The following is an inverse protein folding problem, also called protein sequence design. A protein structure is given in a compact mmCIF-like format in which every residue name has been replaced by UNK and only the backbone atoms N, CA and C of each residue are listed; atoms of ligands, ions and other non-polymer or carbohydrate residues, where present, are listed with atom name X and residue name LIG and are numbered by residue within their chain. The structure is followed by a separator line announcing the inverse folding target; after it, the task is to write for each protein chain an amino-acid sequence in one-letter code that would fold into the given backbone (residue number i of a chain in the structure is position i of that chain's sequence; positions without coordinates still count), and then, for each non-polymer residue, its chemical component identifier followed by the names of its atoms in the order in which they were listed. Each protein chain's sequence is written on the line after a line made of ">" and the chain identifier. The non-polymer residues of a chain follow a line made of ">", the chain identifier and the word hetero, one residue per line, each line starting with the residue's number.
data_IF_715693500884
#
_entry.id   IF_715693500884
#
_cell.length_a   1.000
_cell.length_b   1.000
_cell.length_c   1.000
_cell.angle_alpha   90.00
_cell.angle_beta   90.00
_cell.angle_gamma   90.00
#
_symmetry.space_group_name_H-M   'P 1'
#
loop_
_entity.id
_entity.type
_entity.pdbx_description
1 polymer ?
#
# COMPACT_ATOMS: atom_id res chain seq x y z
N UNK A 1 7.26 2.12 11.03
CA UNK A 1 6.28 2.27 10.08
C UNK A 1 7.25 3.34 9.21
N UNK A 2 7.55 3.38 7.78
CA UNK A 2 7.70 4.55 7.00
C UNK A 2 7.13 4.76 6.14
N UNK A 3 6.25 6.25 5.73
CA UNK A 3 5.70 7.15 4.84
C UNK A 3 6.17 8.80 4.39
N UNK A 4 5.69 8.52 3.11
CA UNK A 4 6.45 10.00 2.33
C UNK A 4 6.00 9.60 0.87
N UNK A 5 6.58 10.62 0.47
CA UNK A 5 6.16 10.72 -1.06
C UNK A 5 7.25 9.74 -2.08
N UNK A 6 7.05 9.32 -3.08
CA UNK A 6 7.57 8.43 -3.95
C UNK A 6 9.36 9.15 -3.93
N UNK A 7 10.03 8.12 -4.47
CA UNK A 7 11.70 8.84 -4.21
C UNK A 7 12.56 10.03 -3.39
N UNK A 8 11.67 9.69 -2.45
CA UNK A 8 12.17 10.44 -0.97
C UNK A 8 13.23 9.70 -0.11
N UNK A 9 13.81 8.36 -1.00
CA UNK A 9 14.86 8.32 -0.25
C UNK A 9 14.33 6.77 1.27
N UNK A 10 12.91 6.50 1.13
CA UNK A 10 12.60 5.62 2.50
C UNK A 10 13.36 4.46 2.52
N UNK A 11 13.26 3.41 1.59
CA UNK A 11 13.75 2.38 1.77
C UNK A 11 15.88 2.19 1.75
N UNK A 12 16.19 3.59 1.45
CA UNK A 12 17.96 3.89 2.03
C UNK A 12 17.74 3.81 3.27
N UNK A 13 16.96 5.13 3.73
CA UNK A 13 17.03 5.29 5.08
C UNK A 13 16.76 3.98 5.84
N UNK A 14 15.89 3.26 5.95
CA UNK A 14 15.78 1.79 6.50
C UNK A 14 17.29 1.14 6.39
N UNK A 15 17.82 1.00 5.01
CA UNK A 15 19.13 0.32 5.12
C UNK A 15 20.30 0.66 5.74
N UNK A 16 20.11 1.97 5.89
CA UNK A 16 21.26 3.02 6.92
C UNK A 16 21.69 2.29 8.32
N UNK A 17 19.60 3.14 8.81
CA UNK A 17 19.66 2.59 10.07
C UNK A 17 19.56 1.54 10.74
N UNK A 18 19.57 0.16 9.97
CA UNK A 18 19.78 -0.85 10.34
C UNK A 18 20.85 -1.61 10.53
N UNK A 19 21.98 -0.94 9.83
CA UNK A 19 23.24 -1.55 8.90
C UNK A 19 22.91 -2.75 8.45
N UNK A 20 21.96 -2.89 8.33
CA UNK A 20 21.60 -4.11 7.71
C UNK A 20 20.87 -4.34 5.60
N UNK A 21 21.61 -4.98 4.85
CA UNK A 21 21.05 -4.90 3.83
C UNK A 21 19.52 -5.92 3.34
N UNK A 22 18.76 -5.35 3.67
CA UNK A 22 17.28 -5.82 3.97
C UNK A 22 17.25 -6.00 2.28
N UNK A 23 17.44 -5.31 1.48
CA UNK A 23 17.23 -5.33 0.53
C UNK A 23 18.62 -5.32 -0.38
N UNK A 24 18.98 -6.76 -0.46
CA UNK A 24 19.82 -7.26 -1.42
C UNK A 24 21.44 -7.52 -0.84
N UNK A 25 22.15 -8.18 -0.84
CA UNK A 25 23.63 -7.53 -0.54
C UNK A 25 24.36 -7.44 -1.99
N UNK A 26 23.72 -7.02 -2.80
CA UNK A 26 24.47 -6.67 -4.22
C UNK A 26 24.38 -5.01 -4.29
N UNK A 27 25.12 -4.52 -4.09
CA UNK A 27 24.98 -3.06 -4.15
C UNK A 27 24.88 -3.13 -5.88
N UNK A 28 24.14 -2.37 -6.41
CA UNK A 28 23.59 -3.25 -7.92
C UNK A 28 24.44 -1.53 -9.04
N UNK A 29 25.33 -1.31 -8.05
CA UNK A 29 25.52 0.68 -8.53
C UNK A 29 24.28 1.46 -8.30
N UNK A 30 24.85 2.94 -9.02
CA UNK A 30 23.86 3.75 -8.96
C UNK A 30 22.92 4.01 -9.90
N UNK A 31 22.72 2.60 -11.00
CA UNK A 31 22.46 2.36 -12.26
C UNK A 31 21.05 1.38 -11.94
N UNK A 32 21.13 0.63 -11.30
CA UNK A 32 19.95 0.25 -10.45
C UNK A 32 19.55 0.63 -9.23
N UNK A 33 18.34 1.21 -9.86
CA UNK A 33 17.49 1.50 -8.69
C UNK A 33 16.42 0.73 -8.36
N UNK A 34 16.53 0.83 -6.45
CA UNK A 34 15.42 -0.22 -5.77
C UNK A 34 14.26 0.53 -6.72
N UNK A 35 13.87 -0.97 -6.72
CA UNK A 35 12.30 -1.39 -7.30
C UNK A 35 11.00 -0.44 -6.35
N UNK A 36 10.32 0.24 -7.22
CA UNK A 36 9.31 1.14 -6.57
C UNK A 36 8.32 0.24 -5.49
N UNK A 37 8.45 0.70 -4.34
CA UNK A 37 7.21 -0.12 -3.53
C UNK A 37 5.93 0.38 -4.03
N UNK A 38 5.21 -0.70 -4.87
CA UNK A 38 4.17 -0.77 -5.10
C UNK A 38 2.73 -1.21 -3.95
N UNK A 39 3.12 -2.35 -3.08
CA UNK A 39 2.43 -1.93 -1.79
C UNK A 39 2.87 -2.30 -0.91
N UNK A 40 2.49 -2.15 0.49
CA UNK A 40 2.60 -2.37 1.59
C UNK A 40 3.30 -3.37 2.46
N UNK A 41 5.10 -3.52 2.53
CA UNK A 41 5.70 -5.07 2.70
C UNK A 41 6.13 -4.56 4.07
N UNK A 42 6.55 -6.17 4.66
CA UNK A 42 6.78 -6.30 6.35
C UNK A 42 8.29 -7.00 6.14
N UNK A 43 9.01 -6.19 6.31
CA UNK A 43 10.55 -6.96 6.38
C UNK A 43 10.72 -7.04 8.18
N UNK A 44 11.22 -8.63 8.51
CA UNK A 44 11.84 -8.42 10.08
C UNK A 44 13.01 -8.74 10.27
N UNK A 45 13.59 -8.17 11.27
CA UNK A 45 15.14 -8.02 11.29
C UNK A 45 15.19 -8.29 12.72
N UNK A 46 16.07 -9.52 12.74
CA UNK A 46 16.76 -9.77 14.36
C UNK A 46 18.00 -8.72 14.57
N UNK A 47 17.94 -7.76 15.63
CA UNK A 47 19.16 -7.19 16.18
C UNK A 47 19.17 -7.70 17.55
N UNK A 48 20.57 -7.43 17.54
CA UNK A 48 21.31 -8.01 18.75
C UNK A 48 21.71 -6.84 19.46
N UNK A 49 21.85 -5.58 20.65
CA UNK A 49 22.07 -4.72 20.53
C UNK A 49 22.29 -5.06 22.85
N UNK A 50 23.77 -4.83 23.06
CA UNK A 50 23.92 -4.58 24.25
C UNK A 50 23.67 -6.14 25.10
N UNK A 51 23.01 -7.38 24.23
CA UNK A 51 22.91 -8.78 24.61
C UNK A 51 21.47 -8.94 24.50
N UNK A 52 20.39 -7.53 24.17
CA UNK A 52 19.16 -7.85 24.33
C UNK A 52 18.81 -8.42 23.00
N UNK A 53 18.39 -9.55 22.48
CA UNK A 53 17.69 -9.42 20.84
C UNK A 53 16.68 -9.07 21.20
N UNK A 54 16.44 -7.88 20.30
CA UNK A 54 15.30 -7.13 19.34
C UNK A 54 14.76 -7.96 17.95
N UNK A 55 13.19 -8.33 17.93
CA UNK A 55 12.62 -8.70 16.78
C UNK A 55 12.17 -7.63 16.19
N UNK A 56 12.62 -6.94 15.40
CA UNK A 56 12.00 -5.47 14.56
C UNK A 56 11.50 -5.87 13.59
N UNK A 57 10.32 -5.54 13.42
CA UNK A 57 9.16 -5.50 12.28
C UNK A 57 9.09 -3.97 11.31
N UNK A 58 9.71 -4.05 10.42
CA UNK A 58 10.09 -2.68 9.69
C UNK A 58 8.57 -2.74 8.33
N UNK A 59 8.05 -1.75 8.08
CA UNK A 59 6.72 -1.74 7.40
C UNK A 59 7.24 -0.49 6.40
N UNK A 60 7.48 -1.20 5.12
CA UNK A 60 7.66 0.15 4.10
C UNK A 60 6.51 0.29 3.53
N UNK A 61 5.85 1.54 2.99
CA UNK A 61 4.70 1.87 2.40
C UNK A 61 5.15 2.56 1.05
N UNK A 62 4.15 2.02 0.12
CA UNK A 62 3.73 2.55 -1.44
C UNK A 62 4.15 4.08 -1.32
N UNK A 63 4.63 4.69 -1.76
CA UNK A 63 5.18 6.60 -2.17
C UNK A 63 3.34 6.79 -2.67
N UNK A 64 3.32 7.88 -1.68
CA UNK A 64 1.72 8.85 -2.45
C UNK A 64 2.51 9.84 -3.38
N UNK A 65 1.39 10.21 -4.08
CA UNK A 65 1.97 11.65 -4.90
C UNK A 65 2.36 11.33 -6.28
N UNK A 66 2.65 10.38 -6.66
CA UNK A 66 2.65 9.47 -8.19
C UNK A 66 1.41 9.33 -8.98
N UNK A 67 0.75 9.46 -8.39
CA UNK A 67 -0.91 10.02 -9.78
C UNK A 67 -1.35 11.25 -9.58
N UNK A 68 -1.92 11.24 -10.73
CA UNK A 68 -3.00 12.31 -10.78
C UNK A 68 -3.78 12.97 -9.81
N UNK A 69 -4.51 11.70 -9.38
CA UNK A 69 -5.02 11.77 -8.36
C UNK A 69 -4.76 11.36 -7.20
N UNK A 70 -4.69 12.27 -6.00
CA UNK A 70 -3.99 11.41 -4.62
C UNK A 70 -5.21 11.71 -3.24
N UNK A 71 -6.42 12.26 -3.72
CA UNK A 71 -7.18 11.77 -2.84
C UNK A 71 -7.82 11.25 -2.14
N UNK A 72 -7.20 9.65 -1.91
CA UNK A 72 -7.31 8.74 -1.29
C UNK A 72 -5.99 7.78 -1.04
N UNK A 73 -4.83 8.40 -1.09
CA UNK A 73 -3.77 7.50 -1.32
C UNK A 73 -2.94 7.02 0.49
N UNK A 74 -3.98 7.87 1.70
CA UNK A 74 -3.75 7.27 3.45
C UNK A 74 -4.50 6.26 3.20
N UNK A 75 -5.48 5.76 2.33
CA UNK A 75 -6.55 5.11 2.79
C UNK A 75 -5.79 3.77 2.88
N UNK A 76 -4.98 2.96 2.30
CA UNK A 76 -4.21 1.75 2.39
C UNK A 76 -3.27 1.62 3.30
N UNK A 77 -2.63 2.39 3.85
CA UNK A 77 -1.96 2.98 5.04
C UNK A 77 -2.76 2.84 6.08
N UNK A 78 -3.73 3.76 6.78
CA UNK A 78 -4.59 3.99 8.10
C UNK A 78 -5.69 2.64 7.86
N UNK A 79 -5.40 1.73 6.75
CA UNK A 79 -6.03 0.64 6.85
C UNK A 79 -5.69 -0.78 7.26
N UNK A 80 -4.28 -0.44 6.66
CA UNK A 80 -3.15 -1.30 7.38
C UNK A 80 -2.88 -1.12 8.93
N UNK A 81 -2.76 0.08 9.18
CA UNK A 81 -2.60 0.14 11.16
C UNK A 81 -3.60 -0.15 11.65
N UNK A 82 -5.11 0.14 11.47
CA UNK A 82 -6.27 -0.29 12.07
C UNK A 82 -6.06 -2.10 12.02
N UNK A 83 -6.23 -2.58 10.49
CA UNK A 83 -6.27 -4.17 10.77
C UNK A 83 -5.49 -4.43 11.57
N UNK A 84 -4.10 -3.74 12.31
CA UNK A 84 -3.16 -4.38 13.21
C UNK A 84 -3.40 -4.32 14.42
N UNK A 85 -4.16 -2.96 14.60
CA UNK A 85 -4.86 -3.02 16.14
C UNK A 85 -6.13 -4.11 15.91
N UNK A 86 -7.10 -4.32 15.29
CA UNK A 86 -7.77 -5.41 14.81
C UNK A 86 -7.77 -6.73 15.65
N UNK A 87 -6.52 -7.04 14.91
CA UNK A 87 -5.87 -8.27 15.20
C UNK A 87 -5.36 -8.61 16.40
N UNK A 88 -4.76 -7.63 16.99
CA UNK A 88 -4.25 -7.46 18.70
C UNK A 88 -5.74 -7.60 19.09
N UNK A 89 -6.54 -6.77 19.19
CA UNK A 89 -8.44 -6.50 19.73
C UNK A 89 -8.93 -8.03 19.97
N UNK A 90 -8.94 -8.59 18.70
CA UNK A 90 -9.48 -10.49 18.10
C UNK A 90 -8.77 -10.91 19.22
N UNK A 91 -7.68 -10.97 19.40
CA UNK A 91 -6.01 -11.75 20.10
C UNK A 91 -6.31 -11.14 21.81
N UNK A 92 -6.98 -10.11 22.11
CA UNK A 92 -7.37 -10.03 23.37
C UNK A 92 -9.09 -10.60 24.14
N UNK A 93 -9.39 -10.29 23.53
CA UNK A 93 -10.97 -10.60 23.27
C UNK A 93 -11.11 -12.57 23.29
N UNK A 94 -9.82 -12.82 22.61
CA UNK A 94 -10.08 -14.39 22.52
C UNK A 94 -10.31 -15.11 24.06
N UNK A 95 -10.78 -16.23 24.69
CA UNK A 95 -11.38 -16.69 26.01
C UNK A 95 -9.60 -17.67 25.96
N UNK A 96 -8.85 -18.38 25.27
CA UNK A 96 -7.43 -18.59 25.37
C UNK A 96 -6.69 -17.83 25.32
N UNK A 97 -6.28 -17.22 26.16
CA UNK A 97 -4.78 -16.29 25.96
C UNK A 97 -4.13 -16.51 25.80
N UNK A 98 -2.90 -16.94 24.91
CA UNK A 98 -1.89 -16.71 24.73
C UNK A 98 -1.26 -15.94 24.23
N UNK A 99 0.03 -16.08 24.73
CA UNK A 99 0.94 -14.43 24.69
C UNK A 99 1.03 -14.36 23.04
N UNK A 100 0.64 -13.37 22.36
CA UNK A 100 1.00 -13.50 20.93
C UNK A 100 1.73 -12.17 20.86
N UNK A 101 2.83 -12.26 19.48
CA UNK A 101 4.04 -11.28 18.79
C UNK A 101 3.19 -9.82 18.96
N UNK A 102 3.40 -8.88 19.22
CA UNK A 102 2.83 -7.68 19.19
C UNK A 102 3.28 -7.06 18.02
N UNK A 103 2.48 -6.82 17.13
CA UNK A 103 2.25 -6.26 15.69
C UNK A 103 1.66 -5.21 15.43
N UNK A 104 1.59 -4.27 15.74
CA UNK A 104 0.89 -3.36 16.35
C UNK A 104 2.22 -1.96 15.79
N UNK A 105 2.17 -1.07 15.04
CA UNK A 105 2.66 0.12 14.86
C UNK A 105 3.06 0.88 15.31
N UNK A 106 4.38 0.85 16.39
CA UNK A 106 4.51 1.78 17.39
C UNK A 106 5.33 3.16 17.05
N UNK A 107 5.59 3.28 15.65
CA UNK A 107 5.83 4.78 15.66
C UNK A 107 6.41 4.59 13.66
N UNK A 108 5.32 5.83 13.23
CA UNK A 108 6.02 6.08 11.97
C UNK A 108 6.64 7.20 11.76
N UNK A 109 7.92 7.12 11.17
CA UNK A 109 8.51 8.32 10.36
C UNK A 109 8.00 8.71 9.00
N UNK A 110 7.74 10.08 9.09
CA UNK A 110 7.00 10.69 8.33
C UNK A 110 8.06 11.40 7.13
N UNK A 111 8.35 11.24 5.92
CA UNK A 111 9.48 12.20 5.11
C UNK A 111 8.51 12.92 4.44
N UNK A 112 9.31 14.43 4.88
CA UNK A 112 8.62 15.58 4.50
C UNK A 112 10.06 16.07 3.19
N UNK A 113 9.36 16.09 2.14
CA UNK A 113 10.24 16.73 0.54
C UNK A 113 10.71 17.73 1.29
N UNK A 114 12.35 18.05 0.83
CA UNK A 114 12.88 19.14 0.73
C UNK A 114 12.60 20.37 -0.46
N UNK A 115 11.24 20.95 0.02
CA UNK A 115 10.93 21.86 -0.53
C UNK A 115 11.15 23.37 -0.36
N UNK A 116 11.84 23.30 0.66
CA UNK A 116 12.31 25.01 1.10
C UNK A 116 11.33 25.55 1.89
N UNK A 117 10.20 25.27 1.23
CA UNK A 117 8.80 26.30 1.43
C UNK A 117 7.84 26.17 2.73
N UNK A 118 7.70 24.88 2.63
CA UNK A 118 6.56 24.56 3.84
C UNK A 118 5.97 23.07 3.62
N UNK A 119 5.39 22.59 4.15
CA UNK A 119 4.16 21.56 4.01
C UNK A 119 3.08 21.66 3.10
N UNK A 120 3.56 20.32 2.20
CA UNK A 120 2.31 20.26 1.23
C UNK A 120 0.75 20.33 1.61
N UNK A 121 0.11 20.71 1.18
CA UNK A 121 -1.56 20.61 1.35
C UNK A 121 -2.05 19.14 1.79
N UNK A 122 -1.27 18.23 1.09
CA UNK A 122 -1.61 16.47 0.72
C UNK A 122 -0.74 15.81 2.10
N UNK A 123 0.39 16.70 2.30
CA UNK A 123 1.49 16.35 3.85
C UNK A 123 0.47 16.41 4.81
N UNK A 124 -0.46 17.77 4.84
CA UNK A 124 -0.94 18.24 5.87
C UNK A 124 -2.47 17.42 5.94
N UNK A 125 -2.75 16.67 4.87
CA UNK A 125 -3.81 15.76 5.24
C UNK A 125 -3.81 14.80 5.62
N UNK A 126 -2.86 14.17 5.04
CA UNK A 126 -1.97 12.79 5.38
C UNK A 126 -1.81 12.84 7.03
N UNK A 127 -1.08 13.85 7.33
CA UNK A 127 -0.27 13.84 9.24
C UNK A 127 -1.42 14.25 9.90
N UNK A 128 -2.44 14.71 9.22
CA UNK A 128 -3.71 14.93 10.02
C UNK A 128 -4.74 13.88 10.54
N UNK A 129 -4.93 12.90 9.11
CA UNK A 129 -5.49 11.37 9.55
C UNK A 129 -4.32 9.99 10.40
N UNK A 130 -3.24 10.46 10.32
CA UNK A 130 -2.07 9.28 10.95
C UNK A 130 -2.09 9.85 12.58
N UNK A 131 -1.79 11.01 13.06
CA UNK A 131 -1.78 11.18 14.35
C UNK A 131 -2.59 10.98 14.92
N UNK A 132 -3.51 10.68 14.97
CA UNK A 132 -4.51 10.21 15.91
C UNK A 132 -4.36 8.76 16.24
N UNK A 133 -3.82 7.83 15.06
CA UNK A 133 -3.55 6.35 15.08
C UNK A 133 -1.59 6.20 15.75
N UNK A 134 -1.14 6.45 15.18
CA UNK A 134 0.36 6.14 15.73
C UNK A 134 1.09 7.76 16.26
N UNK A 135 1.99 7.25 16.49
CA UNK A 135 3.08 8.12 17.32
C UNK A 135 3.74 8.56 15.20
N UNK A 136 3.43 9.63 15.63
CA UNK A 136 4.25 10.51 13.78
C UNK A 136 5.83 11.22 14.27
N UNK A 137 6.50 11.06 13.61
CA UNK A 137 7.92 11.68 14.26
C UNK A 137 8.25 12.35 12.02
N UNK A 138 8.20 13.57 12.30
CA UNK A 138 8.70 14.17 11.12
C UNK A 138 9.80 14.41 10.54
N UNK A 139 10.10 13.95 9.82
CA UNK A 139 11.57 14.00 9.38
C UNK A 139 11.51 14.79 7.63
N UNK A 140 12.53 15.24 7.47
CA UNK A 140 13.22 16.32 6.47
C UNK A 140 13.59 15.05 5.16
N UNK A 141 13.31 14.53 4.31
CA UNK A 141 14.24 13.80 3.75
C UNK A 141 15.42 14.53 2.68
N UNK A 142 16.26 13.64 2.33
CA UNK A 142 17.69 14.13 1.58
C UNK A 142 18.12 15.34 1.63
N UNK A 143 18.56 15.75 3.46
CA UNK A 143 18.47 16.88 4.04
C UNK A 143 19.83 17.32 3.31
N UNK A 144 20.69 16.94 2.53
CA UNK A 144 22.04 17.31 1.68
C UNK A 144 21.48 18.27 0.69
N UNK A 145 20.33 18.35 0.47
CA UNK A 145 19.70 18.87 -0.92
C UNK A 145 19.71 21.01 -0.22
N UNK A 146 19.35 21.15 1.24
CA UNK A 146 19.43 22.11 1.69
C UNK A 146 20.83 22.57 2.50
N UNK A 147 20.95 24.13 2.49
CA UNK A 147 21.50 24.76 3.33
C UNK A 147 21.35 24.41 4.63
N UNK A 148 22.49 24.65 5.64
CA UNK A 148 22.06 24.90 6.77
C UNK A 148 20.90 26.05 7.39
N UNK A 149 21.43 27.59 6.61
CA UNK A 149 20.31 27.94 7.00
C UNK A 149 19.01 27.70 6.27
N UNK A 150 18.72 27.52 4.93
CA UNK A 150 17.64 27.25 4.42
C UNK A 150 16.92 25.45 5.30
N UNK A 151 17.63 25.07 6.11
CA UNK A 151 17.13 23.69 6.94
C UNK A 151 16.42 24.63 7.92
N UNK A 152 16.95 25.47 8.78
CA UNK A 152 17.01 25.62 9.95
C UNK A 152 15.44 26.66 9.72
N UNK A 153 15.35 27.62 8.55
CA UNK A 153 14.30 27.96 8.30
C UNK A 153 13.43 26.93 7.65
N UNK A 154 13.26 25.90 6.84
CA UNK A 154 12.53 25.36 6.58
C UNK A 154 11.99 24.36 8.04
N UNK A 155 12.63 24.01 9.31
CA UNK A 155 12.48 23.27 9.98
C UNK A 155 11.28 24.19 10.94
N UNK A 156 11.70 25.38 11.24
CA UNK A 156 10.56 26.62 11.89
C UNK A 156 10.02 26.46 11.29
N UNK A 157 9.48 26.68 9.63
CA UNK A 157 8.06 26.93 8.99
C UNK A 157 7.23 25.85 9.00
N UNK A 158 7.82 24.21 9.35
CA UNK A 158 6.96 23.22 9.22
C UNK A 158 6.38 23.33 10.65
N UNK A 159 7.72 23.39 11.39
CA UNK A 159 7.18 23.26 12.97
C UNK A 159 5.76 24.39 13.39
N UNK A 160 5.81 25.77 12.83
CA UNK A 160 4.58 26.42 12.45
C UNK A 160 3.46 25.92 12.14
N UNK A 161 3.57 25.11 10.76
CA UNK A 161 2.57 25.24 10.08
C UNK A 161 1.49 23.52 11.13
N UNK A 162 2.65 22.69 11.76
CA UNK A 162 2.11 21.62 12.26
C UNK A 162 1.25 22.16 13.43
N UNK A 163 1.78 23.28 14.15
CA UNK A 163 1.04 23.93 15.29
C UNK A 163 -0.44 24.61 14.42
N UNK A 164 -0.66 25.40 13.38
CA UNK A 164 -1.44 26.20 12.85
C UNK A 164 -2.20 25.13 12.77
N UNK A 165 -2.37 23.73 12.05
CA UNK A 165 -2.84 22.86 11.70
C UNK A 165 -3.46 21.62 12.76
N UNK A 166 -3.10 21.86 14.24
CA UNK A 166 -2.82 21.16 15.13
C UNK A 166 -3.15 19.48 15.20
N UNK A 167 -1.30 19.37 13.94
CA UNK A 167 -1.39 18.11 14.22
C UNK A 167 -0.50 17.78 15.27
N UNK A 168 -0.79 16.29 15.62
CA UNK A 168 -0.26 16.00 16.91
C UNK A 168 1.40 15.48 16.86
N UNK A 169 2.22 15.90 16.99
CA UNK A 169 3.53 14.63 16.88
C UNK A 169 4.11 13.70 18.07
N UNK A 170 4.83 13.05 17.54
CA UNK A 170 5.34 12.36 18.77
C UNK A 170 5.88 13.27 19.74
N UNK A 171 5.02 13.42 21.31
CA UNK A 171 5.56 14.57 22.47
C UNK A 171 6.09 12.98 23.13
N UNK A 172 7.49 13.50 23.56
CA UNK A 172 8.95 13.46 24.70
C UNK A 172 8.18 13.16 25.54
N UNK A 173 7.64 12.39 26.74
CA UNK A 173 7.37 12.18 27.98
C UNK A 173 8.15 12.68 28.72
N UNK A 174 7.73 13.31 29.59
CA UNK A 174 8.53 14.35 30.74
C UNK A 174 8.88 13.33 31.96
N UNK A 175 10.46 13.47 32.53
CA UNK A 175 11.00 12.26 32.97
C UNK A 175 10.98 12.77 34.25
N UNK A 176 11.03 12.18 35.75
CA UNK A 176 11.87 12.62 36.75
C UNK A 176 13.62 13.27 36.78
N UNK A 177 14.03 12.79 35.86
CA UNK A 177 15.54 12.99 35.68
C UNK A 177 15.57 14.52 35.10
N UNK A 178 16.33 15.26 35.76
CA UNK A 178 17.09 16.65 34.93
C UNK A 178 17.54 16.70 33.61
N UNK A 179 18.47 15.44 33.76
CA UNK A 179 19.37 15.31 32.49
C UNK A 179 19.18 14.81 31.34
N UNK A 180 17.97 13.83 31.78
CA UNK A 180 17.21 13.13 30.82
C UNK A 180 16.34 14.05 29.88
N UNK A 181 15.67 15.40 31.26
CA UNK A 181 14.86 15.75 30.27
C UNK A 181 15.56 17.03 29.18
N UNK A 182 17.09 17.60 29.89
CA UNK A 182 17.87 18.49 29.13
C UNK A 182 17.92 17.56 27.62
N UNK A 183 18.49 16.60 27.38
CA UNK A 183 18.56 15.54 26.52
C UNK A 183 16.79 15.78 25.44
N UNK A 184 16.34 15.65 26.21
CA UNK A 184 14.60 15.33 25.81
C UNK A 184 14.58 16.51 24.72
N UNK A 185 14.82 17.75 25.56
CA UNK A 185 14.42 19.05 24.94
C UNK A 185 15.12 19.20 24.09
N UNK A 186 16.32 19.34 24.04
CA UNK A 186 17.83 19.32 22.88
C UNK A 186 17.30 18.61 21.38
N UNK A 187 16.10 17.05 21.97
CA UNK A 187 16.30 16.70 20.74
C UNK A 187 14.00 17.39 20.12
N UNK A 188 14.00 18.02 21.01
CA UNK A 188 13.00 18.49 20.67
C UNK A 188 12.39 19.86 20.00
N UNK A 189 14.53 20.71 20.32
CA UNK A 189 14.63 22.01 19.68
C UNK A 189 14.85 21.66 18.76
N UNK A 190 15.39 20.91 17.93
CA UNK A 190 15.50 19.73 16.37
C UNK A 190 14.95 19.72 15.55
N UNK A 191 13.85 19.12 16.14
CA UNK A 191 12.59 18.63 15.29
C UNK A 191 12.08 19.77 14.33
N UNK A 192 11.64 19.14 12.99
CA UNK A 192 11.37 18.42 12.50
C UNK A 192 13.38 17.88 12.38
N UNK A 193 14.00 16.33 12.04
CA UNK A 193 14.90 15.84 12.26
C UNK A 193 15.01 15.76 10.65
N UNK A 194 16.90 16.62 10.16
CA UNK A 194 17.05 16.57 8.91
C UNK A 194 17.86 15.38 8.45
N UNK A 195 17.77 14.32 7.93
CA UNK A 195 18.35 12.97 7.66
C UNK A 195 19.07 13.16 6.14
N UNK A 196 19.77 12.33 6.15
CA UNK A 196 20.47 11.65 4.90
C UNK A 196 20.59 10.36 4.64
N UNK A 197 20.18 9.56 4.14
CA UNK A 197 20.47 8.15 4.02
C UNK A 197 21.27 8.14 2.93
N UNK A 198 22.47 6.91 2.94
CA UNK A 198 22.87 6.14 1.71
C UNK A 198 23.14 4.59 2.00
N UNK A 199 22.98 3.83 1.33
CA UNK A 199 23.95 2.59 1.07
C UNK A 199 25.20 2.41 0.80
N UNK A 200 26.14 3.38 0.51
CA UNK A 200 27.38 3.39 0.29
C UNK A 200 28.67 3.58 1.19
N UNK A 201 29.30 2.58 1.49
CA UNK A 201 30.61 3.22 2.69
C UNK A 201 31.51 3.55 1.37
N UNK A 202 31.92 4.60 1.55
CA UNK A 202 33.06 5.66 1.54
C UNK A 202 34.50 5.83 2.55
N UNK A 203 35.51 5.90 2.31
CA UNK A 203 36.70 6.18 2.98
C UNK A 203 37.00 7.40 3.25
N UNK A 204 37.13 8.11 4.54
CA UNK A 204 37.57 9.94 4.69
C UNK A 204 37.90 9.67 5.74
N UNK A 205 39.33 10.16 5.12
CA UNK A 205 40.45 10.14 6.76
C UNK A 205 40.51 9.08 6.99
N UNK A 206 40.98 8.21 6.71
CA UNK A 206 41.32 6.55 6.71
C UNK A 206 40.17 5.98 7.85
N UNK A 207 39.17 6.38 7.75
CA UNK A 207 37.99 5.14 8.06
C UNK A 207 36.75 5.57 7.25
N UNK A 208 35.72 4.25 7.13
CA UNK A 208 35.21 3.54 6.30
C UNK A 208 33.67 3.98 7.09
N UNK A 209 33.11 5.36 6.36
CA UNK A 209 31.93 6.20 6.79
C UNK A 209 30.90 5.70 5.62
N UNK A 210 29.48 5.46 6.06
CA UNK A 210 28.84 5.19 5.48
C UNK A 210 28.76 7.08 4.69
N UNK A 211 28.44 7.00 3.53
CA UNK A 211 28.23 8.71 3.24
C UNK A 211 27.90 8.89 1.53
N UNK A 212 27.39 10.21 1.03
CA UNK A 212 27.40 9.96 -0.09
C UNK A 212 28.19 11.10 -0.81
N UNK A 213 28.84 10.78 -2.31
CA UNK A 213 29.86 11.31 -2.73
C UNK A 213 29.36 12.37 -3.44
N UNK A 214 29.90 13.42 -3.90
CA UNK A 214 29.16 14.51 -4.49
C UNK A 214 31.01 14.84 -4.90
N UNK A 215 30.80 15.82 -6.12
CA UNK A 215 32.26 15.91 -7.26
C UNK A 215 32.52 17.34 -6.06
N UNK A 216 32.13 17.80 -5.07
CA UNK A 216 32.29 19.07 -4.45
C UNK A 216 32.70 18.70 -2.80
N UNK A 217 32.32 17.12 -2.48
CA UNK A 217 32.81 16.46 -1.20
C UNK A 217 32.09 15.43 -0.72
N UNK A 218 32.18 14.86 0.44
CA UNK A 218 31.38 13.35 0.94
C UNK A 218 30.36 13.87 2.39
N UNK A 219 29.01 14.14 1.96
CA UNK A 219 28.05 14.02 2.69
C UNK A 219 27.92 12.78 3.36
N UNK A 220 28.78 13.15 4.93
CA UNK A 220 28.62 11.50 5.68
C UNK A 220 28.04 11.52 6.84
N UNK A 221 26.78 10.60 6.78
CA UNK A 221 25.39 10.23 7.33
C UNK A 221 25.93 9.90 8.65
N UNK A 222 26.38 9.48 9.86
CA UNK A 222 26.50 9.69 10.87
C UNK A 222 27.52 10.35 11.28
N UNK A 223 27.74 11.60 10.66
CA UNK A 223 28.10 13.17 11.28
C UNK A 223 27.38 13.92 11.76
N UNK A 224 27.53 14.72 12.87
CA UNK A 224 26.39 15.56 13.39
C UNK A 224 26.01 16.64 13.21
N UNK A 225 27.35 17.45 12.21
CA UNK A 225 27.68 18.34 11.58
C UNK A 225 26.64 18.43 10.28
N UNK A 226 26.99 17.21 9.33
CA UNK A 226 25.88 17.29 8.20
C UNK A 226 24.60 16.69 8.60
N UNK A 227 23.81 15.93 9.33
CA UNK A 227 22.58 15.42 9.54
C UNK A 227 22.40 14.68 10.71
N UNK A 228 21.26 15.16 11.28
CA UNK A 228 20.64 14.38 12.04
C UNK A 228 20.32 13.14 12.64
N UNK A 229 21.11 12.13 11.77
CA UNK A 229 20.64 10.64 11.36
C UNK A 229 20.90 9.64 12.82
N UNK A 230 21.99 10.18 13.68
CA UNK A 230 22.39 9.68 15.24
C UNK A 230 21.47 9.85 16.21
N UNK A 231 20.68 11.11 15.91
CA UNK A 231 19.66 11.56 16.77
C UNK A 231 18.83 10.64 16.51
N UNK A 232 18.32 10.43 15.25
CA UNK A 232 16.76 9.30 14.64
C UNK A 232 17.23 8.00 15.27
N UNK A 233 18.56 7.45 14.95
CA UNK A 233 18.53 6.09 15.33
C UNK A 233 18.85 5.71 16.90
N UNK A 234 19.51 6.78 17.87
CA UNK A 234 19.66 6.57 19.00
C UNK A 234 18.09 6.96 19.77
N UNK A 235 17.31 7.66 19.34
CA UNK A 235 15.80 7.88 19.52
C UNK A 235 15.24 6.91 19.64
N UNK A 236 15.37 6.05 18.18
CA UNK A 236 14.17 4.64 18.05
C UNK A 236 14.87 4.00 18.53
N UNK A 237 16.15 3.23 19.05
CA UNK A 237 16.99 2.31 19.36
C UNK A 237 17.15 1.85 20.49
N UNK A 238 17.56 3.06 21.14
CA UNK A 238 18.23 2.97 22.20
C UNK A 238 17.38 3.52 23.43
N UNK A 239 17.01 4.84 23.44
CA UNK A 239 15.66 5.66 24.52
C UNK A 239 14.55 5.71 24.90
N UNK A 240 14.07 5.66 23.73
CA UNK A 240 12.54 6.05 23.75
C UNK A 240 11.50 5.07 22.93
N UNK A 241 12.33 3.75 22.53
CA UNK A 241 11.57 2.47 21.80
C UNK A 241 10.30 2.33 23.18
N UNK A 242 10.74 2.15 24.24
CA UNK A 242 9.56 1.51 24.87
C UNK A 242 8.81 2.95 25.39
N UNK A 243 8.96 3.58 25.18
CA UNK A 243 7.97 5.01 25.47
C UNK A 243 7.17 5.01 24.07
N UNK A 244 7.74 4.81 22.99
CA UNK A 244 6.87 4.65 22.00
C UNK A 244 5.67 3.77 21.74
N UNK A 245 6.11 2.43 22.51
CA UNK A 245 5.20 1.38 22.85
C UNK A 245 3.91 1.58 23.66
N UNK A 246 4.59 2.22 24.71
CA UNK A 246 3.83 2.57 25.98
C UNK A 246 2.61 3.61 24.84
N UNK A 247 2.87 4.31 24.90
CA UNK A 247 2.11 5.42 24.06
C UNK A 247 1.37 5.00 22.82
N UNK A 248 1.85 4.38 22.10
CA UNK A 248 0.96 3.04 21.27
C UNK A 248 -0.32 2.57 21.92
N UNK A 249 -0.19 1.96 23.22
CA UNK A 249 -0.61 1.27 23.91
C UNK A 249 -2.06 2.14 24.62
N UNK A 250 -1.35 2.60 25.58
CA UNK A 250 -2.19 3.34 26.54
C UNK A 250 -3.20 4.65 25.88
N UNK A 251 -2.25 5.14 24.35
CA UNK A 251 -2.90 6.40 23.76
C UNK A 251 -4.11 5.73 22.30
N UNK A 252 -2.91 4.80 21.78
CA UNK A 252 -3.65 4.89 20.13
C UNK A 252 -4.47 3.88 20.30
N UNK A 253 -3.94 2.50 21.03
CA UNK A 253 -5.04 0.88 20.65
C UNK A 253 -5.82 1.60 21.77
N UNK A 254 -5.69 1.91 23.18
CA UNK A 254 -7.22 2.00 23.80
C UNK A 254 -8.27 3.17 23.21
N UNK A 255 -7.77 3.83 22.80
CA UNK A 255 -8.68 4.39 21.89
C UNK A 255 -9.46 4.21 20.70
N UNK A 256 -8.75 3.46 19.85
CA UNK A 256 -9.33 2.47 18.96
C UNK A 256 -10.34 1.67 19.53
N UNK A 257 -9.55 0.99 21.04
CA UNK A 257 -10.22 0.02 21.48
C UNK A 257 -11.72 0.14 22.34
N UNK A 258 -11.58 1.45 22.96
CA UNK A 258 -12.78 2.41 23.46
C UNK A 258 -13.86 2.91 22.04
N UNK A 259 -13.68 3.39 21.07
CA UNK A 259 -14.39 3.28 19.68
C UNK A 259 -15.17 1.92 19.44
N UNK A 260 -13.84 0.89 19.09
CA UNK A 260 -14.90 0.04 18.72
C UNK A 260 -15.43 -0.89 19.42
N UNK A 261 -15.55 -0.86 21.10
CA UNK A 261 -16.35 -1.39 21.81
C UNK A 261 -17.71 -0.06 21.69
N UNK A 262 -17.64 0.58 21.86
CA UNK A 262 -18.71 1.40 22.00
C UNK A 262 -19.54 1.61 20.31
N UNK A 263 -19.00 1.32 19.35
CA UNK A 263 -19.54 0.99 18.26
C UNK A 263 -20.40 -0.32 18.48
N UNK A 264 -19.68 -1.26 19.20
CA UNK A 264 -20.68 -2.49 19.05
C UNK A 264 -21.61 -2.43 20.38
N UNK A 265 -21.72 -1.74 21.27
CA UNK A 265 -22.89 -1.38 22.12
C UNK A 265 -23.55 -0.28 21.98
N UNK A 266 -23.72 0.79 21.04
CA UNK A 266 -24.23 1.48 20.36
C UNK A 266 -25.37 0.25 19.24
N UNK A 267 -24.56 0.07 18.39
CA UNK A 267 -25.35 -1.06 17.39
C UNK A 267 -26.17 -1.72 18.26
N UNK A 268 -26.07 -2.09 19.16
CA UNK A 268 -27.19 -3.09 20.46
C UNK A 268 -28.07 -1.71 20.93
N UNK A 269 -28.41 -1.00 20.85
CA UNK A 269 -29.23 -0.23 21.91
C UNK A 269 -30.23 0.82 20.45
N UNK A 270 -29.45 0.97 19.55
CA UNK A 270 -30.45 1.40 18.30
C UNK A 270 -31.55 0.79 18.05
N UNK A 271 -31.98 -0.49 18.38
CA UNK A 271 -33.01 -1.34 17.88
C UNK A 271 -33.86 -1.07 19.33
N UNK A 272 -33.35 -0.63 20.60
CA UNK A 272 -34.07 -0.22 21.68
C UNK A 272 -34.93 1.18 21.27
N UNK A 273 -34.57 1.77 20.64
CA UNK A 273 -35.38 3.32 20.90
C UNK A 273 -36.01 4.02 19.94
N UNK A 274 -36.72 3.06 19.52
CA UNK A 274 -37.94 3.52 18.42
C UNK A 274 -39.29 3.59 19.12
N UNK A 275 -39.57 3.27 19.87
CA UNK A 275 -40.83 3.46 21.23
C UNK A 275 -40.65 3.76 22.60
N UNK A 276 -41.40 4.93 23.29
CA UNK A 276 -41.19 5.21 24.60
C UNK A 276 -41.00 6.45 24.87
N UNK A 277 -42.22 7.28 25.03
CA UNK A 277 -42.14 8.78 25.35
C UNK A 277 -42.32 9.11 26.80
N UNK A 278 -41.53 9.79 27.16
CA UNK A 278 -41.71 10.38 28.49
C UNK A 278 -43.14 10.00 29.67
N UNK A 279 -42.38 9.39 30.78
CA UNK A 279 -43.12 10.43 32.12
C UNK A 279 -42.39 9.75 33.04
N UNK A 280 -42.15 10.59 34.27
CA UNK A 280 -41.93 10.44 35.61
C UNK A 280 -43.18 9.95 36.28
N UNK A 281 -42.73 9.19 37.37
CA UNK A 281 -43.21 8.78 39.31
C UNK A 281 -43.43 7.24 39.39
N UNK A 282 -43.08 6.76 41.15
CA UNK A 282 -42.81 6.14 41.64
C UNK A 282 -43.64 5.38 42.08
N UNK A 283 -43.63 4.41 42.33
CA UNK A 283 -44.36 3.16 43.86
C UNK A 283 -44.54 1.69 43.52
N UNK A 284 -43.04 1.33 44.23
CA UNK A 284 -43.16 -0.21 44.70
C UNK A 284 -44.23 -1.00 44.75
N UNK A 285 -44.09 -2.00 44.35
CA UNK A 285 -44.96 -3.64 45.02
C UNK A 285 -44.16 -4.56 44.05
N UNK A 286 -43.49 -5.45 45.21
CA UNK A 286 -43.06 -7.01 45.47
C UNK A 286 -43.44 -7.85 43.71
N UNK A 287 -42.17 -8.72 43.71
CA UNK A 287 -42.33 -10.52 43.56
C UNK A 287 -42.03 -10.60 42.56
N UNK A 288 -41.01 -10.60 41.41
CA UNK A 288 -40.86 -11.65 40.71
C UNK A 288 -39.24 -11.59 40.69
N UNK A 289 -38.55 -13.16 40.71
CA UNK A 289 -37.59 -13.63 40.91
C UNK A 289 -36.05 -13.13 39.73
N UNK A 290 -34.91 -12.29 40.14
CA UNK A 290 -34.04 -11.73 39.10
C UNK A 290 -34.09 -12.97 38.33
N UNK A 291 -33.78 -14.40 38.04
CA UNK A 291 -34.21 -15.49 37.44
C UNK A 291 -34.83 -15.49 36.39
N UNK A 292 -36.31 -15.43 36.61
CA UNK A 292 -36.87 -15.36 35.80
C UNK A 292 -37.10 -14.39 34.62
N UNK A 293 -36.34 -13.21 34.89
CA UNK A 293 -36.78 -11.60 34.25
C UNK A 293 -35.71 -12.04 33.20
N UNK A 294 -34.60 -12.58 33.53
CA UNK A 294 -33.38 -13.19 32.67
C UNK A 294 -33.30 -14.13 31.84
N UNK A 295 -34.72 -14.85 32.16
CA UNK A 295 -35.18 -16.49 31.41
C UNK A 295 -36.00 -15.75 30.20
N UNK A 296 -36.47 -15.18 30.78
CA UNK A 296 -37.89 -14.42 29.94
C UNK A 296 -37.01 -13.93 28.59
N UNK A 297 -36.05 -12.87 29.23
CA UNK A 297 -34.89 -12.01 28.04
C UNK A 297 -34.19 -12.66 27.12
N UNK A 298 -33.49 -13.87 27.65
CA UNK A 298 -33.08 -14.84 26.87
C UNK A 298 -33.69 -15.57 26.07
N UNK A 299 -35.02 -15.96 25.94
CA UNK A 299 -35.96 -16.42 25.28
C UNK A 299 -36.58 -15.98 24.49
N UNK A 300 -36.73 -14.44 24.49
CA UNK A 300 -37.52 -13.18 23.64
C UNK A 300 -36.28 -12.85 22.92
N UNK A 301 -34.92 -12.87 23.14
CA UNK A 301 -33.62 -12.77 22.68
C UNK A 301 -33.36 -14.16 21.42
N UNK A 302 -33.59 -15.05 21.86
CA UNK A 302 -33.89 -16.52 21.16
C UNK A 302 -34.57 -16.13 20.18
N UNK A 303 -36.21 -15.83 20.31
CA UNK A 303 -37.02 -15.87 19.57
C UNK A 303 -37.03 -15.10 18.45
N UNK A 304 -36.00 -13.83 18.50
CA UNK A 304 -35.64 -12.59 17.32
C UNK A 304 -35.16 -12.81 17.21
N UNK A 305 -33.49 -13.53 17.11
CA UNK A 305 -32.36 -14.20 16.48
C UNK A 305 -33.18 -15.14 15.75
N UNK A 306 -33.90 -15.69 15.92
CA UNK A 306 -34.39 -17.20 15.25
C UNK A 306 -35.39 -16.40 14.20
N UNK A 307 -36.15 -15.28 14.36
CA UNK A 307 -36.87 -14.47 13.33
C UNK A 307 -36.09 -13.66 12.37
N UNK A 308 -34.81 -13.38 13.15
CA UNK A 308 -33.64 -12.64 11.94
C UNK A 308 -32.78 -13.75 10.98
N UNK A 309 -33.01 -14.79 11.49
CA UNK A 309 -32.45 -15.73 10.42
C UNK A 309 -33.40 -16.17 10.03
N UNK A 310 -34.33 -16.13 9.85
CA UNK A 310 -35.39 -16.59 8.66
C UNK A 310 -35.24 -15.37 7.81
N UNK A 311 -35.51 -14.30 8.26
CA UNK A 311 -35.39 -13.13 7.35
C UNK A 311 -34.68 -13.15 6.36
N UNK A 312 -33.34 -13.53 6.61
CA UNK A 312 -32.11 -13.35 6.25
C UNK A 312 -31.88 -14.60 5.70
N UNK A 313 -32.31 -15.75 5.46
CA UNK A 313 -32.30 -16.61 5.09
C UNK A 313 -33.11 -16.41 3.64
N UNK A 314 -34.20 -15.35 3.64
CA UNK A 314 -35.12 -15.63 2.70
C UNK A 314 -34.97 -14.47 2.59
N UNK A 315 -34.06 -13.54 2.18
CA UNK A 315 -32.99 -12.15 1.73
C UNK A 315 -32.22 -13.02 1.20
N UNK A 316 -31.62 -14.25 1.19
CA UNK A 316 -30.00 -14.64 1.05
C UNK A 316 -30.65 -15.89 -0.50
N UNK A 317 -31.71 -16.21 0.01
CA UNK A 317 -32.44 -17.19 -1.16
C UNK A 317 -32.87 -16.66 -2.23
N UNK A 318 -33.75 -15.30 -1.91
CA UNK A 318 -33.86 -14.29 -3.03
C UNK A 318 -32.68 -13.63 -3.81
N UNK A 319 -31.66 -13.36 -3.38
CA UNK A 319 -30.39 -12.93 -4.17
C UNK A 319 -29.64 -14.26 -4.63
N UNK A 320 -29.85 -15.35 -4.49
CA UNK A 320 -29.31 -16.65 -5.01
C UNK A 320 -30.02 -16.48 -6.00
N UNK A 321 -31.75 -16.97 -6.14
CA UNK A 321 -32.10 -16.65 -6.91
C UNK A 321 -31.95 -15.90 -8.40
N UNK A 322 -31.54 -14.42 -8.10
CA UNK A 322 -32.03 -13.53 -8.46
C UNK A 322 -30.04 -13.97 -9.62
N UNK A 323 -29.50 -13.80 -8.70
CA UNK A 323 -27.45 -13.90 -9.23
C UNK A 323 -27.82 -15.41 -10.05
N UNK A 324 -27.84 -16.40 -9.75
CA UNK A 324 -28.61 -17.56 -10.45
C UNK A 324 -29.37 -17.28 -11.89
N UNK A 325 -30.62 -16.54 -11.49
CA UNK A 325 -31.24 -16.02 -13.36
C UNK A 325 -29.96 -15.69 -13.78
N UNK A 326 -29.42 -14.27 -13.63
CA UNK A 326 -28.58 -13.14 -13.90
C UNK A 326 -27.11 -14.25 -15.14
N UNK A 327 -26.76 -15.31 -14.49
CA UNK A 327 -25.44 -16.15 -14.86
C UNK A 327 -26.26 -16.74 -15.81
N UNK A 328 -27.39 -17.32 -15.87
CA UNK A 328 -28.67 -17.89 -16.95
C UNK A 328 -28.29 -17.01 -18.28
N UNK A 329 -29.20 -15.87 -17.79
CA UNK A 329 -29.25 -14.94 -19.17
C UNK A 329 -27.98 -14.81 -19.71
N UNK A 330 -26.65 -14.29 -18.83
CA UNK A 330 -25.42 -14.76 -19.08
C UNK A 330 -25.10 -15.05 -19.89
N UNK A 331 -25.13 -16.38 -19.26
CA UNK A 331 -24.84 -17.84 -20.52
C UNK A 331 -25.28 -17.66 -21.96
N UNK A 332 -26.90 -17.88 -21.91
CA UNK A 332 -27.23 -17.73 -22.75
C UNK A 332 -26.87 -16.52 -23.92
N UNK A 333 -26.65 -15.66 -23.58
CA UNK A 333 -26.27 -14.24 -24.37
C UNK A 333 -24.54 -14.60 -24.96
N UNK A 334 -23.79 -15.24 -24.09
CA UNK A 334 -22.64 -15.73 -24.48
C UNK A 334 -22.37 -16.87 -25.33
N UNK A 335 -23.85 -18.13 -25.58
CA UNK A 335 -23.82 -18.59 -26.18
C UNK A 335 -24.46 -18.68 -27.57
N UNK A 336 -25.52 -17.30 -27.15
CA UNK A 336 -26.04 -16.35 -28.42
C UNK A 336 -24.70 -15.73 -29.55
N UNK A 337 -23.62 -15.15 -28.88
CA UNK A 337 -22.41 -14.66 -29.64
C UNK A 337 -21.83 -15.56 -30.28
N UNK A 338 -21.30 -16.74 -29.26
CA UNK A 338 -20.89 -18.05 -30.13
C UNK A 338 -21.12 -18.48 -31.49
N UNK A 339 -22.27 -18.87 -31.57
CA UNK A 339 -22.81 -18.92 -32.46
C UNK A 339 -22.96 -17.75 -33.55
N UNK A 340 -22.65 -17.19 -33.44
CA UNK A 340 -22.96 -15.73 -34.34
C UNK A 340 -21.48 -15.65 -35.09
N UNK A 341 -20.60 -16.14 -34.29
CA UNK A 341 -18.94 -16.00 -34.85
C UNK A 341 -18.85 -17.47 -35.29
N UNK A 342 -18.81 -18.62 -34.72
CA UNK A 342 -19.09 -19.67 -35.60
C UNK A 342 -20.00 -19.31 -36.89
N UNK A 343 -20.98 -18.61 -37.20
CA UNK A 343 -21.80 -18.41 -38.49
C UNK A 343 -20.56 -17.29 -39.33
N UNK A 344 -20.19 -16.31 -38.84
CA UNK A 344 -19.54 -16.03 -39.40
C UNK A 344 -18.20 -16.66 -39.70
N UNK A 345 -16.90 -17.21 -39.06
CA UNK A 345 -16.29 -17.78 -39.40
C UNK A 345 -16.70 -19.07 -40.23
N UNK A 346 -17.35 -19.89 -40.46
CA UNK A 346 -18.00 -20.53 -41.69
C UNK A 346 -18.46 -19.68 -43.50
N UNK A 347 -19.07 -18.43 -42.74
CA UNK A 347 -19.17 -17.74 -44.08
C UNK A 347 -17.67 -17.17 -44.67
N UNK A 348 -17.10 -17.12 -43.71
CA UNK A 348 -15.30 -16.82 -43.98
C UNK A 348 -14.90 -17.70 -45.00
N UNK A 349 -14.60 -18.80 -44.37
CA UNK A 349 -14.22 -20.06 -44.55
C UNK A 349 -14.53 -20.61 -46.47
N UNK A 350 -15.96 -20.63 -46.38
CA UNK A 350 -17.18 -20.61 -47.86
C UNK A 350 -16.33 -19.64 -48.72
N UNK A 351 -16.05 -18.14 -48.41
CA UNK A 351 -15.84 -17.32 -49.23
C UNK A 351 -14.13 -17.34 -49.69
N UNK A 352 -13.55 -17.84 -48.61
CA UNK A 352 -12.06 -18.38 -49.40
C UNK A 352 -11.81 -19.45 -50.12
N UNK A 353 -12.77 -20.52 -50.03
CA UNK A 353 -12.63 -21.61 -50.85
C UNK A 353 -13.23 -21.19 -52.01
N UNK A 354 -14.14 -20.33 -51.95
CA UNK A 354 -14.46 -19.77 -53.46
C UNK A 354 -13.36 -19.35 -54.31
N UNK A 355 -12.92 -18.59 -53.71
CA UNK A 355 -11.98 -17.72 -53.95
C UNK A 355 -10.59 -18.49 -54.33
N UNK A 356 -10.15 -18.93 -53.76
CA UNK A 356 -8.91 -20.32 -53.96
C UNK A 356 -9.41 -21.18 -55.11
N UNK A 357 -10.96 -21.53 -55.44
CA UNK A 357 -11.36 -22.51 -56.66
C UNK A 357 -11.06 -21.42 -57.96
N UNK A 358 -11.73 -20.28 -57.61
CA UNK A 358 -11.55 -19.40 -58.93
C UNK A 358 -9.95 -19.21 -59.30
N UNK A 359 -9.34 -18.63 -57.89
CA UNK A 359 -7.56 -18.78 -58.44
C UNK A 359 -6.98 -19.89 -58.95
N UNK A 360 -7.66 -21.01 -59.06
CA UNK A 360 -6.99 -22.27 -59.16
C UNK A 360 -7.30 -22.79 -60.92
N UNK A 361 -8.77 -21.89 -61.08
CA UNK A 361 -9.17 -22.26 -62.70
C UNK A 361 -8.34 -21.13 -63.25
N UNK A 362 -8.14 -19.70 -62.74
CA UNK A 362 -7.92 -18.94 -63.60
C UNK A 362 -6.48 -19.04 -64.07
N UNK A 363 -5.33 -20.37 -62.71
CA UNK A 363 -4.31 -20.74 -63.07
C UNK A 363 -3.83 -21.81 -64.27
N UNK A 364 -4.95 -22.51 -64.30
CA UNK A 364 -5.45 -23.68 -64.96
C UNK A 364 -5.47 -23.22 -66.28
N UNK A 365 -6.34 -21.96 -66.59
CA UNK A 365 -6.41 -21.03 -67.98
C UNK A 365 -5.35 -20.73 -68.21
N UNK A 366 -4.05 -19.80 -67.50
CA UNK A 366 -3.13 -19.47 -67.61
C UNK A 366 -2.29 -20.08 -68.27
N UNK A 367 -2.14 -21.16 -67.54
CA UNK A 367 -1.09 -22.46 -67.59
C UNK A 367 -2.07 -23.00 -69.14
N UNK A 368 -2.75 -23.58 -69.63
CA UNK A 368 -3.19 -23.89 -70.62
C UNK A 368 -2.97 -22.74 -71.91
N UNK A 369 -3.12 -20.97 -71.53
CA UNK A 369 -2.55 -20.50 -72.67
C UNK A 369 -1.34 -20.41 -72.72
N UNK A 370 -0.68 -20.35 -72.08
CA UNK A 370 0.20 -20.38 -71.60
C UNK A 370 1.40 -21.50 -72.93
N UNK A 371 0.37 -22.73 -72.34
CA UNK A 371 0.93 -23.97 -73.40
C UNK A 371 0.96 -24.20 -74.97
N UNK A 372 -0.26 -23.39 -74.83
CA UNK A 372 -0.35 -23.02 -76.15
C UNK A 372 0.31 -22.35 -76.99
N UNK A 373 0.64 -20.65 -76.19
CA UNK A 373 1.25 -19.82 -77.18
C UNK A 373 2.71 -20.80 -77.14
N UNK A 374 3.34 -21.42 -76.11
CA UNK A 374 4.96 -22.22 -76.75
C UNK A 374 4.94 -22.72 -77.77
N UNK A 375 3.42 -23.95 -78.18
CA UNK A 375 2.82 -24.55 -79.13
C UNK A 375 3.29 -23.64 -80.45
N UNK A 376 2.30 -22.65 -80.32
CA UNK A 376 2.94 -21.91 -81.50
C UNK A 376 4.28 -21.36 -81.76
N UNK A 377 4.77 -21.03 -81.06
CA UNK A 377 6.09 -20.41 -80.61
C UNK A 377 6.65 -21.04 -81.26
N UNK A 378 7.13 -23.09 -81.17
CA UNK A 378 7.57 -23.87 -81.18
C UNK A 378 7.55 -24.15 -82.67
N UNK A 379 6.35 -24.25 -83.18
CA UNK A 379 5.75 -24.76 -84.64
C UNK A 379 5.97 -23.33 -85.50
N UNK A 380 6.57 -22.04 -85.21
CA UNK A 380 7.01 -21.02 -85.65
C UNK A 380 8.00 -21.20 -85.82
N UNK A 381 9.11 -21.11 -84.89
CA UNK A 381 10.76 -21.78 -84.99
C UNK A 381 10.82 -22.87 -86.21
N UNK A 382 9.82 -23.73 -86.24
CA UNK A 382 9.90 -25.24 -86.92
C UNK A 382 9.73 -24.10 -88.80
N UNK A 383 9.23 -23.73 -88.44
CA UNK A 383 8.56 -23.32 -90.17
C UNK A 383 9.84 -22.28 -90.20
N UNK A 384 10.56 -21.50 -89.63
CA UNK A 384 11.81 -20.88 -89.66
C UNK A 384 12.72 -21.47 -89.90
N UNK A 385 12.97 -22.69 -89.42
CA UNK A 385 14.17 -23.32 -89.63
C UNK A 385 13.78 -24.13 -90.68
N UNK A 386 12.42 -24.46 -91.48
CA UNK A 386 12.72 -25.42 -92.70
C UNK A 386 12.79 -23.89 -94.01
N UNK A 387 12.28 -22.77 -93.51
CA UNK A 387 12.78 -21.65 -94.50
C UNK A 387 14.09 -21.67 -94.55
N UNK A 388 15.04 -21.89 -93.84
CA UNK A 388 16.43 -21.56 -93.58
C UNK A 388 17.28 -22.82 -94.15
N UNK A 389 16.61 -23.84 -93.92
CA UNK A 389 16.80 -25.10 -94.76
C UNK A 389 16.55 -24.84 -96.26
N UNK A 390 15.45 -24.83 -96.57
CA UNK A 390 15.41 -24.06 -98.06
C UNK A 390 16.55 -22.94 -98.77
N UNK A 391 17.33 -22.75 -98.16
CA UNK A 391 18.51 -21.89 -98.52
C UNK A 391 20.00 -22.15 -99.17
N UNK A 392 19.52 -23.51 -98.73
CA UNK A 392 21.38 -24.31 -99.03
C UNK A 392 21.01 -25.28 -100.40
N UNK A 393 21.57 -25.04 -101.61
CA UNK A 393 21.31 -25.17 -102.75
C UNK A 393 21.16 -26.95 -102.75
#
# INVERSE_FOLDING_TARGET
>A
MVVGESGLGKSTLINSLFLTDLYSGEYPGPSHRIKKTVQVEQSKVLIKEGGVQLLLTIVDTPGFGDAVDNSNCWQPIIDHIDSKFEDYLNSESRVNRRQMPDSRIHCCLYFIAPSGHGLKPLDIEFMKRLHEKVNVIPLIAKADTLTPEECQQFKKQIMREIQEHKIKIYEFPETDDEEENRLVKKIKDQLPLAVVGSNTIIEVNGKRVRGRQYPWGVAEVENSDHCDFTILRDMLIRTHMQDLKDVTNNVHYENYRSRKLAAVTYNGVDNNRAKGQLSTKPDTVEGMSPLAQMEEERREHVAKMKKMEMEMEQVFEMKVKEKVQKLKDSEAELQRRHEQMKKNLEAQHKELEEKRRVFEEERANWEAQQRLEQQKLEASRTLEKNKKKGKIF
#
